data_IF_681820607587
#
_entry.id   IF_681820607587
#
_cell.length_a   1.000
_cell.length_b   1.000
_cell.length_c   1.000
_cell.angle_alpha   90.00
_cell.angle_beta   90.00
_cell.angle_gamma   90.00
#
_symmetry.space_group_name_H-M   'P 1'
#
loop_
_entity.id
_entity.type
_entity.pdbx_description
1 polymer ?
#
# COMPACT_ATOMS: atom_id res chain seq x y z
N UNK A 1 -71.43 -12.38 -6.56
CA UNK A 1 -70.20 -11.15 -5.89
C UNK A 1 -69.08 -12.03 -5.70
N UNK A 2 -68.13 -11.61 -6.23
CA UNK A 2 -66.38 -12.37 -6.44
C UNK A 2 -65.46 -11.12 -6.10
N UNK A 3 -64.98 -11.02 -4.91
CA UNK A 3 -63.59 -9.94 -4.59
C UNK A 3 -62.26 -10.51 -5.50
N UNK A 4 -61.82 -9.44 -5.26
CA UNK A 4 -60.60 -9.05 -6.09
C UNK A 4 -59.51 -9.84 -4.97
N UNK A 5 -58.88 -10.38 -5.37
CA UNK A 5 -58.01 -10.47 -4.89
C UNK A 5 -56.19 -9.95 -4.74
N UNK A 6 -56.14 -9.01 -4.20
CA UNK A 6 -55.16 -7.67 -4.67
C UNK A 6 -53.59 -8.50 -3.96
N UNK A 7 -52.72 -8.79 -5.00
CA UNK A 7 -51.49 -9.54 -4.92
C UNK A 7 -50.42 -8.04 -4.93
N UNK A 8 -50.12 -7.81 -3.36
CA UNK A 8 -48.67 -7.19 -3.19
C UNK A 8 -47.54 -8.00 -3.81
N UNK A 9 -47.01 -7.12 -4.41
CA UNK A 9 -45.68 -7.19 -5.07
C UNK A 9 -44.75 -6.54 -4.27
N UNK A 10 -44.19 -7.42 -3.43
CA UNK A 10 -42.79 -7.01 -2.68
C UNK A 10 -41.96 -7.00 -3.47
N UNK A 11 -41.51 -5.01 -3.86
CA UNK A 11 -39.91 -5.22 -4.46
C UNK A 11 -39.17 -5.48 -3.56
N UNK A 12 -38.33 -6.55 -3.45
CA UNK A 12 -36.64 -6.79 -2.65
C UNK A 12 -35.99 -5.33 -3.26
N UNK A 13 -35.90 -4.76 -2.70
CA UNK A 13 -34.32 -4.10 -3.03
C UNK A 13 -32.95 -4.39 -2.87
N UNK A 14 -32.74 -4.94 -3.65
CA UNK A 14 -31.04 -5.82 -3.07
C UNK A 14 -30.29 -4.39 -3.11
N UNK A 15 -29.66 -3.60 -1.92
CA UNK A 15 -28.42 -3.33 -1.87
C UNK A 15 -27.12 -3.52 -2.37
N UNK A 16 -27.12 -3.18 -3.30
CA UNK A 16 -25.24 -3.29 -4.02
C UNK A 16 -24.25 -2.51 -3.01
N UNK A 17 -23.84 -3.52 -2.22
CA UNK A 17 -22.70 -3.55 -1.47
C UNK A 17 -21.57 -2.63 -2.03
N UNK A 18 -20.96 -1.63 -2.02
CA UNK A 18 -20.19 -1.01 -3.05
C UNK A 18 -18.53 -1.67 -2.42
N UNK A 19 -18.20 -1.65 -3.66
CA UNK A 19 -16.43 -2.86 -3.12
C UNK A 19 -15.96 -1.53 -2.47
N UNK A 20 -15.22 -2.12 -1.46
CA UNK A 20 -14.68 -1.51 -0.44
C UNK A 20 -13.27 -1.00 -1.21
N UNK A 21 -12.75 0.06 -1.53
CA UNK A 21 -11.61 0.60 -2.36
C UNK A 21 -10.59 0.76 -1.31
N UNK A 22 -9.87 -0.18 -1.78
CA UNK A 22 -8.85 -0.14 -0.77
C UNK A 22 -7.65 1.39 -1.19
N UNK A 23 -7.50 2.11 -0.27
CA UNK A 23 -7.08 3.67 -0.40
C UNK A 23 -5.70 3.74 -0.60
N UNK A 24 -5.44 3.94 -1.70
CA UNK A 24 -4.34 4.39 -2.69
C UNK A 24 -3.09 5.18 -1.46
N UNK A 25 -2.18 4.89 -1.70
CA UNK A 25 -1.31 5.93 -0.69
C UNK A 25 -0.97 7.58 -1.22
N UNK A 26 -1.14 8.66 -0.67
CA UNK A 26 -1.13 9.47 -0.67
C UNK A 26 0.43 9.86 -0.32
N UNK A 27 0.93 10.53 -1.77
CA UNK A 27 2.34 10.88 -1.61
C UNK A 27 2.57 11.97 -1.21
N UNK A 28 3.84 12.52 -0.62
CA UNK A 28 4.02 14.29 0.12
C UNK A 28 3.89 15.11 -0.98
N UNK A 29 3.43 16.44 -0.99
CA UNK A 29 3.16 17.49 -1.05
C UNK A 29 4.52 17.81 -1.85
N UNK A 30 6.02 17.59 -0.82
CA UNK A 30 7.47 17.83 -1.06
C UNK A 30 7.82 16.85 -2.23
N UNK A 31 6.76 15.29 -2.80
CA UNK A 31 7.65 14.67 -3.27
C UNK A 31 6.63 15.58 -4.84
N UNK A 32 5.35 15.52 -4.77
CA UNK A 32 4.59 16.19 -6.05
C UNK A 32 5.71 17.12 -6.62
N UNK A 33 6.05 18.51 -5.49
CA UNK A 33 6.71 19.45 -6.29
C UNK A 33 7.93 19.19 -6.80
N UNK A 34 8.93 17.95 -6.20
CA UNK A 34 10.36 17.56 -6.41
C UNK A 34 9.96 17.23 -7.91
N UNK A 35 9.34 16.25 -7.90
CA UNK A 35 8.81 15.51 -9.45
C UNK A 35 8.31 16.60 -10.64
N UNK A 36 7.85 17.41 -10.24
CA UNK A 36 7.68 19.19 -11.22
C UNK A 36 8.80 19.33 -11.46
N UNK A 37 9.55 19.63 -10.77
CA UNK A 37 10.97 20.45 -10.76
C UNK A 37 12.21 19.07 -12.05
N UNK A 38 11.96 18.07 -11.68
CA UNK A 38 12.56 17.12 -12.36
C UNK A 38 12.35 16.97 -13.89
N UNK A 39 11.24 17.69 -14.16
CA UNK A 39 11.07 17.95 -15.29
C UNK A 39 11.07 16.90 -16.50
N UNK A 40 11.04 15.30 -16.30
CA UNK A 40 11.19 14.13 -16.89
C UNK A 40 12.15 14.21 -16.70
N UNK A 41 13.68 14.65 -16.33
CA UNK A 41 14.44 13.94 -16.46
C UNK A 41 15.04 13.20 -15.34
N UNK A 42 15.51 11.78 -15.58
CA UNK A 42 15.62 10.26 -14.77
C UNK A 42 16.37 10.62 -13.42
N UNK A 43 17.08 11.13 -13.29
CA UNK A 43 18.26 11.04 -12.41
C UNK A 43 17.16 12.41 -11.15
N UNK A 44 17.08 13.44 -11.37
CA UNK A 44 16.24 14.49 -10.27
C UNK A 44 14.98 13.38 -9.76
N UNK A 45 14.36 12.66 -10.89
CA UNK A 45 12.84 11.99 -10.20
C UNK A 45 13.11 10.77 -9.59
N UNK A 46 14.74 10.15 -9.51
CA UNK A 46 15.30 9.11 -8.96
C UNK A 46 15.48 9.60 -7.52
N UNK A 47 15.82 10.71 -7.57
CA UNK A 47 15.87 11.43 -6.16
C UNK A 47 15.22 11.91 -5.15
N UNK A 48 14.13 11.98 -6.18
CA UNK A 48 13.04 13.04 -5.45
C UNK A 48 11.91 11.15 -5.08
N UNK A 49 12.33 10.42 -5.79
CA UNK A 49 11.46 9.17 -5.30
C UNK A 49 12.28 8.31 -4.27
N UNK A 50 13.75 8.75 -4.02
CA UNK A 50 14.37 8.02 -3.15
C UNK A 50 13.96 8.68 -1.54
N UNK A 51 13.72 10.10 -1.63
CA UNK A 51 13.63 10.62 -0.66
C UNK A 51 11.75 10.55 0.06
N UNK A 52 10.99 10.31 -0.73
CA UNK A 52 10.01 9.81 -0.37
C UNK A 52 9.85 8.50 0.14
N UNK A 53 10.01 7.74 -0.49
CA UNK A 53 10.78 6.12 -0.23
C UNK A 53 11.50 6.42 1.20
N UNK A 54 12.37 6.97 1.85
CA UNK A 54 13.37 7.14 3.30
C UNK A 54 11.62 7.40 3.91
N UNK A 55 10.95 8.35 3.84
CA UNK A 55 9.76 9.02 4.56
C UNK A 55 8.90 7.41 4.65
N UNK A 56 8.24 7.16 3.54
CA UNK A 56 7.96 5.90 4.09
C UNK A 56 7.97 4.64 4.16
N UNK A 57 9.69 4.13 4.44
CA UNK A 57 10.38 3.44 5.50
C UNK A 57 10.21 3.53 6.66
N UNK A 58 10.81 5.08 7.39
CA UNK A 58 10.43 5.43 8.42
C UNK A 58 9.14 5.09 8.87
N UNK A 59 8.12 5.25 7.99
CA UNK A 59 6.63 5.16 8.85
C UNK A 59 6.55 3.71 8.91
N UNK A 60 6.89 3.06 8.18
CA UNK A 60 7.06 1.45 7.72
C UNK A 60 7.43 0.60 8.87
N UNK A 61 8.30 1.03 9.74
CA UNK A 61 9.41 0.91 10.60
C UNK A 61 8.57 1.15 12.02
N UNK A 62 7.80 2.34 12.04
CA UNK A 62 7.27 3.04 12.99
C UNK A 62 5.75 1.99 13.60
N UNK A 63 4.88 1.95 12.39
CA UNK A 63 4.06 0.86 12.53
C UNK A 63 4.16 -0.58 12.61
N UNK A 64 5.34 -1.34 12.27
CA UNK A 64 5.75 -2.18 12.21
C UNK A 64 6.33 -2.51 13.95
N UNK A 65 7.12 -1.93 14.77
CA UNK A 65 7.24 -1.76 16.12
C UNK A 65 6.57 -1.43 17.15
N UNK A 66 5.35 -0.37 16.65
CA UNK A 66 4.28 -0.30 17.13
C UNK A 66 3.28 -2.03 17.29
N UNK A 67 3.05 -2.18 16.37
CA UNK A 67 1.90 -3.46 16.01
C UNK A 67 2.61 -4.54 17.20
N UNK A 68 4.25 -4.72 16.66
CA UNK A 68 4.97 -6.01 17.08
C UNK A 68 4.89 -5.59 19.19
N UNK A 69 4.80 -4.14 19.38
CA UNK A 69 4.69 -4.31 21.05
C UNK A 69 3.60 -4.55 21.85
N UNK A 70 2.47 -4.64 20.80
CA UNK A 70 0.98 -5.18 21.20
C UNK A 70 1.06 -6.51 20.89
N UNK A 71 1.98 -7.47 20.34
CA UNK A 71 1.45 -8.74 20.07
C UNK A 71 2.40 -9.62 21.16
N UNK A 72 2.47 -11.33 20.98
CA UNK A 72 3.38 -11.84 22.42
C UNK A 72 3.36 -13.06 21.21
N UNK A 73 3.99 -13.84 21.92
CA UNK A 73 4.10 -15.46 21.92
C UNK A 73 4.37 -15.70 20.53
N UNK A 74 3.43 -16.60 20.07
CA UNK A 74 3.12 -17.07 18.78
C UNK A 74 2.88 -15.96 17.51
N UNK A 75 1.69 -14.93 17.98
CA UNK A 75 1.09 -13.80 17.05
C UNK A 75 2.14 -13.09 16.86
N UNK A 76 3.42 -12.79 17.84
CA UNK A 76 4.50 -11.63 17.44
C UNK A 76 5.44 -12.36 16.67
N UNK A 77 6.02 -13.76 16.26
CA UNK A 77 6.64 -14.59 15.94
C UNK A 77 6.60 -14.70 14.36
N UNK A 78 5.15 -14.84 14.41
CA UNK A 78 4.04 -14.72 12.91
C UNK A 78 4.33 -13.67 12.25
N UNK A 79 4.18 -12.59 12.57
CA UNK A 79 3.92 -11.25 12.11
C UNK A 79 5.55 -11.02 11.73
N UNK A 80 6.65 -11.13 13.02
CA UNK A 80 7.72 -10.68 12.58
C UNK A 80 8.42 -11.76 11.29
N UNK A 81 7.66 -13.42 11.14
CA UNK A 81 8.19 -13.81 9.91
C UNK A 81 7.60 -13.59 8.89
N UNK A 82 6.30 -13.02 8.68
CA UNK A 82 5.74 -12.04 7.71
C UNK A 82 6.10 -10.97 7.35
N UNK A 83 6.47 -10.14 8.44
CA UNK A 83 7.30 -8.64 7.81
C UNK A 83 8.49 -9.17 7.00
N UNK A 84 9.36 -10.11 7.49
CA UNK A 84 10.60 -10.36 6.91
C UNK A 84 10.28 -11.41 5.91
N UNK A 85 9.06 -11.97 5.59
CA UNK A 85 9.28 -12.66 3.57
C UNK A 85 8.86 -11.23 3.11
N UNK A 86 8.05 -10.20 3.27
CA UNK A 86 7.58 -9.31 2.89
C UNK A 86 8.56 -8.37 2.10
N UNK A 87 9.68 -8.32 2.96
CA UNK A 87 10.99 -7.39 2.63
C UNK A 87 11.58 -8.24 1.49
N UNK A 88 11.83 -9.67 1.66
CA UNK A 88 12.30 -10.33 0.80
C UNK A 88 11.60 -10.31 -0.31
N UNK A 89 10.48 -10.17 -0.18
CA UNK A 89 9.37 -10.25 -1.60
C UNK A 89 9.18 -8.99 -2.11
N UNK A 90 9.62 -8.20 -1.64
CA UNK A 90 9.71 -6.40 -1.86
C UNK A 90 11.06 -6.22 -2.93
N UNK A 91 11.80 -7.17 -2.26
CA UNK A 91 13.57 -6.80 -2.95
C UNK A 91 13.61 -7.02 -4.30
N UNK A 92 13.19 -8.39 -4.49
CA UNK A 92 13.01 -9.22 -5.17
C UNK A 92 12.24 -8.95 -6.55
N UNK A 93 11.32 -9.16 -5.99
CA UNK A 93 10.19 -7.95 -7.46
C UNK A 93 10.44 -6.83 -7.24
N UNK A 94 11.30 -5.94 -6.72
CA UNK A 94 11.99 -4.64 -7.93
C UNK A 94 13.17 -4.52 -8.18
N UNK A 95 13.44 -6.04 -7.90
CA UNK A 95 15.18 -5.76 -8.49
C UNK A 95 15.30 -6.53 -9.74
N UNK A 96 13.72 -7.00 -9.83
CA UNK A 96 13.57 -7.61 -11.20
C UNK A 96 13.44 -6.55 -12.40
N UNK A 97 12.53 -5.42 -11.82
CA UNK A 97 12.92 -4.05 -12.58
C UNK A 97 14.21 -2.98 -13.12
N UNK A 98 15.34 -4.14 -12.26
CA UNK A 98 16.23 -3.08 -12.14
C UNK A 98 17.46 -3.85 -13.39
N UNK A 99 16.91 -3.77 -15.06
CA UNK A 99 17.49 -4.76 -15.52
C UNK A 99 18.64 -3.88 -16.06
N UNK A 100 20.21 -4.51 -15.99
CA UNK A 100 21.17 -3.55 -16.76
C UNK A 100 21.21 -3.18 -17.92
N UNK A 101 20.66 -3.91 -18.53
CA UNK A 101 20.70 -3.77 -20.34
C UNK A 101 19.12 -2.00 -20.20
N UNK A 102 18.67 -2.42 -19.25
CA UNK A 102 17.37 -1.08 -19.29
C UNK A 102 18.30 -0.01 -19.62
N UNK A 103 19.03 0.67 -19.03
CA UNK A 103 19.11 1.99 -18.57
C UNK A 103 19.19 2.79 -17.28
N UNK A 104 19.08 3.95 -17.84
CA UNK A 104 18.17 4.71 -16.61
C UNK A 104 16.83 4.63 -16.29
N UNK A 105 16.43 4.32 -17.49
CA UNK A 105 14.34 3.90 -17.16
C UNK A 105 14.34 2.73 -15.92
N UNK A 106 15.39 1.58 -16.58
CA UNK A 106 15.04 0.17 -15.11
C UNK A 106 15.27 1.01 -14.02
N UNK A 107 16.30 1.64 -13.63
CA UNK A 107 16.62 2.30 -12.34
C UNK A 107 15.01 2.90 -11.85
N UNK A 108 14.75 4.29 -12.53
CA UNK A 108 13.47 4.61 -12.04
C UNK A 108 12.54 3.57 -11.82
N UNK A 109 12.17 2.87 -12.82
CA UNK A 109 11.25 1.48 -12.92
C UNK A 109 11.38 0.78 -10.80
N UNK A 110 12.49 0.13 -10.60
CA UNK A 110 12.89 -0.41 -9.64
C UNK A 110 13.25 0.90 -8.16
N UNK A 111 13.35 1.89 -8.61
CA UNK A 111 13.03 2.68 -7.54
C UNK A 111 11.39 3.27 -7.01
N UNK A 112 10.95 3.66 -8.30
CA UNK A 112 9.76 3.58 -8.04
C UNK A 112 8.75 2.50 -7.31
N UNK A 113 8.78 0.94 -8.07
CA UNK A 113 8.66 -0.15 -7.26
C UNK A 113 8.74 -0.23 -5.63
N UNK A 114 9.91 0.29 -5.03
CA UNK A 114 10.32 0.00 -3.79
C UNK A 114 9.20 1.05 -2.98
N UNK A 115 9.11 2.66 -3.64
CA UNK A 115 8.56 3.46 -3.22
C UNK A 115 6.63 2.70 -3.10
N UNK A 116 5.93 2.78 -4.34
CA UNK A 116 4.75 1.63 -4.39
C UNK A 116 4.55 0.94 -3.20
N UNK A 117 5.89 -0.06 -3.13
CA UNK A 117 5.34 -1.31 -2.70
C UNK A 117 5.91 -0.73 -1.07
N UNK A 118 6.46 -0.31 -0.48
CA UNK A 118 6.51 0.29 0.84
C UNK A 118 5.68 1.31 1.31
N UNK A 119 4.75 1.92 0.45
CA UNK A 119 3.73 2.96 1.00
C UNK A 119 2.55 2.22 1.09
N UNK A 120 2.41 1.01 0.10
CA UNK A 120 1.39 0.50 0.42
C UNK A 120 1.27 -0.98 1.65
N UNK A 121 2.48 -1.54 1.71
CA UNK A 121 3.11 -1.89 3.47
C UNK A 121 2.15 -1.25 4.53
N UNK A 122 2.48 0.10 4.14
CA UNK A 122 2.21 1.02 5.30
C UNK A 122 0.82 0.98 5.77
N UNK A 123 -0.11 0.95 4.46
CA UNK A 123 -1.54 1.16 4.39
C UNK A 123 -2.00 -0.36 5.05
N UNK A 124 -1.23 -1.44 4.73
CA UNK A 124 -1.91 -2.80 5.90
C UNK A 124 -1.20 -2.74 7.12
N UNK A 125 0.19 -1.97 7.64
CA UNK A 125 0.31 -2.00 8.71
C UNK A 125 -0.89 -0.95 9.31
N UNK A 126 -1.30 -0.19 8.81
CA UNK A 126 -2.47 0.64 9.58
C UNK A 126 -3.41 0.11 9.36
N UNK A 127 -4.02 -0.80 9.03
CA UNK A 127 -4.93 -1.32 8.99
C UNK A 127 -4.96 -2.80 10.32
N UNK A 128 -3.98 -3.29 10.26
CA UNK A 128 -3.66 -4.05 11.47
C UNK A 128 -3.42 -3.44 12.71
N UNK A 129 -2.75 -2.16 12.69
CA UNK A 129 -2.96 -1.22 13.64
C UNK A 129 -4.06 -1.30 14.45
N UNK A 130 -4.88 -0.93 13.78
CA UNK A 130 -6.29 -0.38 14.28
C UNK A 130 -7.05 -1.86 14.74
N UNK A 131 -6.81 -2.92 14.63
CA UNK A 131 -7.46 -3.93 14.95
C UNK A 131 -6.77 -4.42 16.06
N UNK A 132 -5.23 -4.22 15.98
CA UNK A 132 -4.96 -4.35 17.69
C UNK A 132 -4.78 -3.60 18.70
N UNK A 133 -5.78 -2.20 18.46
CA UNK A 133 -5.67 -1.26 19.05
C UNK A 133 -7.04 -1.78 19.57
N UNK A 134 -7.77 -2.06 19.25
CA UNK A 134 -9.14 -2.81 19.63
C UNK A 134 -9.22 -3.48 20.88
#
# INVERSE_FOLDING_TARGET
MRKPIARLLALAACAAAAPAQSEEPRYSAQYAECIKRAGGATFPMIECITDEYRRWDAELNRQYRFIRSKLDGARRNGFDAAQLAWVSYRDANCGFYNDPEGGTIARLDANTCMLDMTARRVMELRDIRSRVER
#
